data_IF_839805697826
#
_entry.id   IF_839805697826
#
_cell.length_a   1.000
_cell.length_b   1.000
_cell.length_c   1.000
_cell.angle_alpha   90.00
_cell.angle_beta   90.00
_cell.angle_gamma   90.00
#
_symmetry.space_group_name_H-M   'P 1'
#
loop_
_entity.id
_entity.type
_entity.pdbx_description
1 polymer ?
#
# COMPACT_ATOMS: atom_id res chain seq x y z
N UNK A 1 2.07 -13.24 17.57
CA UNK A 1 3.00 -14.11 17.07
C UNK A 1 2.96 -15.50 17.94
N UNK A 2 2.88 -16.41 17.21
CA UNK A 2 3.07 -17.74 17.61
C UNK A 2 4.19 -18.24 17.68
N UNK A 3 4.57 -19.31 19.40
CA UNK A 3 6.17 -20.02 19.01
C UNK A 3 5.72 -21.34 18.96
N UNK A 4 7.06 -21.73 18.16
CA UNK A 4 7.01 -23.10 17.76
C UNK A 4 8.31 -23.17 18.02
N UNK A 5 8.70 -24.88 17.91
CA UNK A 5 10.00 -25.14 18.62
C UNK A 5 10.07 -26.61 17.80
N UNK A 6 11.28 -26.74 17.16
CA UNK A 6 11.89 -27.97 16.33
C UNK A 6 13.28 -28.16 18.01
N UNK A 7 13.36 -29.78 17.67
CA UNK A 7 14.46 -30.53 18.33
C UNK A 7 15.12 -31.22 17.79
N UNK A 8 16.87 -30.91 17.30
CA UNK A 8 17.53 -31.02 16.24
C UNK A 8 19.07 -31.37 16.99
N UNK A 9 19.28 -33.23 16.89
CA UNK A 9 20.35 -33.49 17.69
C UNK A 9 20.27 -33.23 19.15
N UNK A 10 19.17 -33.37 20.00
CA UNK A 10 19.09 -33.03 21.43
C UNK A 10 18.96 -31.61 21.60
N UNK A 11 19.01 -30.89 20.91
CA UNK A 11 18.95 -29.34 20.90
C UNK A 11 17.77 -28.49 20.58
N UNK A 12 17.01 -27.82 21.25
CA UNK A 12 15.80 -27.12 20.90
C UNK A 12 15.83 -25.90 20.06
N UNK A 13 15.43 -25.63 19.46
CA UNK A 13 15.16 -24.19 18.74
C UNK A 13 13.98 -23.48 18.80
N UNK A 14 13.38 -22.16 19.33
CA UNK A 14 12.31 -21.71 19.18
C UNK A 14 12.39 -20.65 17.79
N UNK A 15 11.22 -20.45 17.79
CA UNK A 15 10.94 -19.86 16.53
C UNK A 15 9.54 -18.85 16.95
N UNK A 16 9.48 -17.61 16.41
CA UNK A 16 8.50 -17.09 16.30
C UNK A 16 7.45 -17.02 14.94
N UNK A 17 6.65 -17.44 14.80
CA UNK A 17 5.71 -17.14 13.63
C UNK A 17 4.18 -16.20 13.74
N UNK A 18 4.39 -15.40 13.32
CA UNK A 18 3.28 -14.52 12.82
C UNK A 18 2.25 -15.10 12.02
N UNK A 19 0.68 -14.53 13.01
CA UNK A 19 -0.22 -15.11 12.72
C UNK A 19 -1.19 -14.13 11.88
N UNK A 20 -0.61 -12.78 11.76
CA UNK A 20 -1.05 -12.15 10.64
C UNK A 20 -0.38 -11.25 9.98
N UNK A 21 -0.66 -9.78 9.38
CA UNK A 21 0.25 -8.91 8.34
C UNK A 21 0.80 -7.40 9.57
N UNK A 22 -0.03 -7.40 10.55
CA UNK A 22 0.52 -6.47 11.41
C UNK A 22 2.14 -6.69 12.08
N UNK A 23 1.79 -8.43 12.30
CA UNK A 23 3.09 -8.46 13.32
C UNK A 23 3.92 -9.07 12.08
N UNK A 24 3.95 -8.76 11.02
CA UNK A 24 5.10 -8.80 10.00
C UNK A 24 6.75 -7.51 10.08
N UNK A 25 7.57 -7.32 9.49
CA UNK A 25 8.35 -6.45 9.51
C UNK A 25 8.67 -6.14 8.39
N UNK A 26 9.57 -5.08 7.54
CA UNK A 26 9.86 -4.89 6.65
C UNK A 26 10.18 -6.15 5.71
N UNK A 27 11.64 -6.38 6.27
CA UNK A 27 12.28 -7.86 5.67
C UNK A 27 11.89 -8.86 5.09
N UNK A 28 10.44 -9.11 6.31
CA UNK A 28 9.67 -10.27 6.13
C UNK A 28 8.35 -10.18 5.25
N UNK A 29 8.24 -8.59 4.81
CA UNK A 29 7.01 -8.06 3.83
C UNK A 29 8.28 -8.37 2.64
N UNK A 30 9.41 -8.02 2.77
CA UNK A 30 10.02 -7.64 1.43
C UNK A 30 10.45 -9.08 0.89
N UNK A 31 10.41 -10.52 1.71
CA UNK A 31 10.75 -11.96 1.71
C UNK A 31 9.72 -12.53 0.71
N UNK A 32 8.35 -12.08 1.37
CA UNK A 32 6.93 -12.34 0.32
C UNK A 32 7.04 -11.63 -0.82
N UNK A 33 7.15 -10.49 -1.03
CA UNK A 33 7.41 -9.70 -2.48
C UNK A 33 8.17 -10.36 -3.26
N UNK A 34 9.24 -10.88 -2.66
CA UNK A 34 10.13 -11.60 -3.66
C UNK A 34 9.89 -12.66 -4.44
N UNK A 35 9.55 -14.02 -3.25
CA UNK A 35 9.20 -14.92 -3.22
C UNK A 35 7.75 -15.15 -4.28
N UNK A 36 6.66 -14.37 -3.73
CA UNK A 36 5.37 -14.33 -4.98
C UNK A 36 4.49 -15.62 -4.15
N UNK A 37 4.63 -16.30 -3.56
CA UNK A 37 3.94 -17.36 -2.86
C UNK A 37 4.19 -17.80 -1.61
N UNK A 38 3.53 -18.56 -0.63
CA UNK A 38 3.41 -19.07 0.44
C UNK A 38 4.06 -20.48 -0.01
N UNK A 39 5.52 -20.56 0.52
CA UNK A 39 6.15 -22.16 -0.09
C UNK A 39 7.07 -21.62 1.52
N UNK A 40 8.04 -23.37 1.06
CA UNK A 40 9.00 -23.49 1.80
C UNK A 40 10.27 -22.26 2.03
N UNK A 41 10.43 -22.26 0.92
CA UNK A 41 11.45 -20.56 0.75
C UNK A 41 10.64 -19.40 2.09
N UNK A 42 9.60 -19.47 1.87
CA UNK A 42 9.33 -17.87 2.04
C UNK A 42 8.91 -18.23 3.33
N UNK A 43 8.38 -19.60 4.37
CA UNK A 43 8.61 -19.86 5.23
C UNK A 43 9.27 -20.11 6.27
N UNK A 44 11.04 -20.49 5.47
CA UNK A 44 11.99 -20.36 6.33
C UNK A 44 12.43 -18.98 6.82
N UNK A 45 12.42 -17.85 5.60
CA UNK A 45 12.88 -16.67 5.65
C UNK A 45 11.98 -15.74 7.09
N UNK A 46 10.81 -16.03 6.69
CA UNK A 46 9.77 -15.18 7.76
C UNK A 46 9.97 -15.82 9.34
N UNK A 47 10.37 -17.13 9.57
CA UNK A 47 10.74 -17.71 11.07
C UNK A 47 11.76 -17.11 11.37
N UNK A 48 12.98 -16.80 9.76
CA UNK A 48 14.83 -16.42 10.25
C UNK A 48 15.18 -17.92 10.75
N UNK A 49 14.77 -19.35 10.34
CA UNK A 49 15.30 -20.71 10.64
C UNK A 49 16.67 -20.66 10.62
N UNK A 50 17.36 -21.69 11.47
CA UNK A 50 18.67 -21.82 11.07
C UNK A 50 19.04 -22.64 10.18
N UNK A 51 20.19 -22.78 9.30
CA UNK A 51 20.36 -23.89 8.29
C UNK A 51 20.52 -25.39 8.93
N UNK A 52 21.40 -25.53 9.76
CA UNK A 52 20.69 -26.78 10.12
C UNK A 52 19.56 -27.47 10.83
N UNK A 53 18.25 -26.22 11.45
CA UNK A 53 17.22 -27.10 11.76
C UNK A 53 15.97 -26.87 10.00
N UNK A 54 16.49 -26.51 9.34
CA UNK A 54 16.01 -26.48 7.50
C UNK A 54 16.48 -27.47 7.27
N UNK A 55 17.47 -27.89 7.54
CA UNK A 55 18.15 -29.68 6.69
C UNK A 55 17.72 -30.81 7.37
N UNK A 56 17.35 -30.37 8.42
CA UNK A 56 16.58 -31.91 9.37
C UNK A 56 15.39 -31.46 9.15
N UNK A 57 14.73 -31.00 9.01
CA UNK A 57 12.78 -30.91 9.09
C UNK A 57 12.59 -31.82 7.97
N UNK A 58 11.66 -32.65 7.86
CA UNK A 58 10.95 -33.71 7.08
C UNK A 58 9.82 -32.96 6.45
N UNK A 59 9.53 -33.54 5.37
CA UNK A 59 8.64 -32.83 4.75
C UNK A 59 6.92 -32.49 5.36
N UNK A 60 6.62 -33.39 6.07
CA UNK A 60 5.45 -33.18 6.86
C UNK A 60 5.59 -32.07 7.79
N UNK A 61 7.09 -31.69 8.52
CA UNK A 61 7.06 -30.68 8.93
C UNK A 61 6.99 -29.22 8.45
N UNK A 62 7.68 -29.21 7.22
CA UNK A 62 7.02 -28.23 6.00
C UNK A 62 6.05 -27.84 5.69
N UNK A 63 5.41 -29.47 5.28
CA UNK A 63 3.89 -28.91 4.88
C UNK A 63 3.09 -28.07 6.32
N UNK A 64 3.45 -28.74 7.46
CA UNK A 64 2.83 -27.95 8.89
C UNK A 64 2.97 -26.67 8.90
N UNK A 65 4.48 -26.29 8.71
CA UNK A 65 4.85 -25.40 8.72
C UNK A 65 4.48 -23.45 8.15
N UNK A 66 4.09 -24.29 6.42
CA UNK A 66 4.06 -23.81 5.35
C UNK A 66 2.48 -23.06 5.56
N UNK A 67 1.79 -24.46 6.50
CA UNK A 67 0.49 -23.96 6.71
C UNK A 67 0.14 -23.14 7.58
N UNK A 68 1.11 -22.82 8.81
CA UNK A 68 1.04 -21.79 9.41
C UNK A 68 0.78 -20.02 9.05
N UNK A 69 1.20 -20.22 7.88
CA UNK A 69 1.23 -19.03 6.82
C UNK A 69 -0.09 -18.96 5.75
N UNK A 70 -0.88 -20.14 5.76
CA UNK A 70 -2.08 -19.96 4.91
C UNK A 70 -2.70 -19.12 4.85
N UNK A 71 -2.80 -17.72 5.59
CA UNK A 71 -3.47 -16.45 5.97
C UNK A 71 -2.59 -15.12 5.22
N UNK A 72 -1.22 -15.63 4.52
CA UNK A 72 -0.67 -14.70 3.74
C UNK A 72 -1.42 -14.82 2.30
N UNK A 73 -2.31 -15.63 1.87
CA UNK A 73 -3.07 -15.48 0.73
C UNK A 73 -3.79 -14.55 0.75
N UNK A 74 -4.37 -14.34 1.87
CA UNK A 74 -5.10 -13.04 2.03
C UNK A 74 -4.54 -11.73 2.09
N UNK A 75 -4.01 -11.25 0.99
CA UNK A 75 -3.22 -9.95 1.11
C UNK A 75 -4.23 -8.27 0.89
N UNK A 76 -5.60 -8.90 1.05
CA UNK A 76 -6.42 -7.70 1.03
C UNK A 76 -6.77 -6.86 2.43
N UNK A 77 -6.23 -7.61 3.18
CA UNK A 77 -6.38 -7.34 4.74
C UNK A 77 -5.37 -6.66 5.04
N UNK A 78 -4.09 -6.55 4.53
CA UNK A 78 -3.03 -5.57 4.63
C UNK A 78 -3.46 -4.00 5.23
N UNK A 79 -3.37 -3.88 6.34
CA UNK A 79 -3.88 -2.83 6.76
C UNK A 79 -2.38 -1.60 7.33
N UNK A 80 -1.06 -1.97 7.18
CA UNK A 80 0.40 -1.76 7.77
C UNK A 80 1.11 -1.23 7.00
N UNK A 81 1.90 0.22 6.74
CA UNK A 81 2.84 0.48 5.86
C UNK A 81 4.36 -0.08 6.35
N UNK A 82 4.49 -1.36 5.18
CA UNK A 82 5.65 -1.82 5.46
C UNK A 82 7.41 -0.92 5.57
N UNK A 83 7.21 -0.53 4.22
CA UNK A 83 8.04 0.50 4.06
C UNK A 83 7.92 1.48 4.21
N UNK A 84 8.03 1.94 6.06
CA UNK A 84 8.20 3.12 6.48
C UNK A 84 8.91 3.83 6.30
N UNK A 85 10.32 3.49 6.16
CA UNK A 85 11.38 4.50 5.57
C UNK A 85 11.56 3.80 4.07
N UNK A 86 12.81 4.49 3.34
CA UNK A 86 13.63 4.06 2.40
C UNK A 86 14.94 5.00 2.37
N UNK A 87 15.81 4.16 2.14
CA UNK A 87 17.19 4.92 2.10
C UNK A 87 17.48 4.97 0.24
N UNK A 88 18.06 5.93 0.01
CA UNK A 88 18.47 6.48 -1.61
C UNK A 88 19.44 5.63 -1.67
N UNK A 89 19.67 5.67 -3.02
CA UNK A 89 20.90 5.34 -3.52
C UNK A 89 22.37 6.55 -2.90
N UNK A 90 22.14 7.87 -2.83
CA UNK A 90 22.85 8.36 -2.10
C UNK A 90 23.03 8.76 -0.88
N UNK A 91 22.10 7.77 -0.11
CA UNK A 91 22.48 7.41 1.27
C UNK A 91 21.34 8.38 1.95
N UNK A 92 20.27 9.16 1.61
CA UNK A 92 19.34 10.36 2.16
C UNK A 92 18.51 9.01 2.59
N UNK A 93 17.48 9.40 3.67
CA UNK A 93 16.44 8.62 4.17
C UNK A 93 15.14 9.46 4.00
N UNK A 94 14.37 8.70 3.24
CA UNK A 94 13.08 9.33 2.73
C UNK A 94 12.19 8.64 3.73
N UNK A 95 10.87 9.01 4.32
CA UNK A 95 9.97 8.62 5.26
C UNK A 95 8.27 8.04 4.40
N UNK A 96 7.73 7.33 4.47
CA UNK A 96 6.44 6.91 4.28
C UNK A 96 5.72 7.53 4.83
N UNK A 97 4.26 7.35 4.46
CA UNK A 97 3.18 8.24 5.22
C UNK A 97 2.07 7.65 6.07
N UNK A 98 1.31 7.73 6.91
CA UNK A 98 0.51 6.94 7.39
C UNK A 98 -0.04 5.86 6.85
N UNK A 99 -0.64 4.85 7.38
CA UNK A 99 -1.34 3.34 6.17
C UNK A 99 -2.97 4.20 6.24
N UNK A 100 -3.38 5.17 7.02
CA UNK A 100 -4.62 5.19 6.39
C UNK A 100 -4.42 6.75 5.53
N UNK A 101 -3.67 7.12 5.04
CA UNK A 101 -3.76 8.27 4.10
C UNK A 101 -3.98 9.47 4.98
N UNK A 102 -3.88 9.80 6.35
CA UNK A 102 -4.18 10.57 7.42
C UNK A 102 -3.14 12.03 7.31
N UNK A 103 -2.01 11.94 6.88
CA UNK A 103 -0.78 12.62 6.61
C UNK A 103 -0.58 13.14 5.28
N UNK A 104 -1.89 12.00 4.55
CA UNK A 104 -1.46 12.69 2.71
C UNK A 104 -2.61 13.90 2.13
N UNK A 105 -1.82 14.75 1.91
CA UNK A 105 -3.49 15.56 1.06
C UNK A 105 -4.04 15.08 0.11
N UNK A 106 -5.55 15.78 -0.52
CA UNK A 106 -6.00 15.50 -1.90
C UNK A 106 -5.16 15.62 -2.67
N UNK A 107 -4.58 16.80 -3.14
CA UNK A 107 -3.62 17.15 -4.17
C UNK A 107 -2.61 15.72 -4.30
N UNK A 108 -1.84 15.80 -2.97
CA UNK A 108 -0.71 14.77 -3.06
C UNK A 108 -0.97 13.62 -3.75
N UNK A 109 -2.09 12.74 -2.91
CA UNK A 109 -2.97 11.45 -2.81
C UNK A 109 -3.28 11.23 -4.61
N UNK A 110 -3.72 12.49 -5.49
CA UNK A 110 -4.61 12.23 -6.72
C UNK A 110 -3.39 12.03 -7.39
N UNK A 111 -2.43 12.99 -7.36
CA UNK A 111 -0.93 13.23 -8.04
C UNK A 111 -0.09 11.67 -8.19
N UNK A 112 -0.28 11.34 -6.50
CA UNK A 112 0.53 9.75 -7.11
C UNK A 112 -0.57 8.94 -7.71
N UNK A 113 -1.75 8.74 -7.57
CA UNK A 113 -2.32 7.73 -8.02
C UNK A 113 -2.63 7.83 -9.30
N UNK A 114 -2.29 9.05 -9.52
CA UNK A 114 -2.49 9.14 -11.29
C UNK A 114 -0.84 8.48 -11.72
N UNK A 115 -0.17 8.91 -11.32
CA UNK A 115 1.40 7.63 -11.67
C UNK A 115 1.39 5.98 -10.79
N UNK A 116 0.54 6.10 -10.10
CA UNK A 116 0.64 4.61 -9.93
C UNK A 116 -0.15 4.21 -10.86
N UNK A 117 -1.53 4.60 -11.39
CA UNK A 117 -2.53 3.98 -12.08
C UNK A 117 -1.76 3.66 -13.90
N UNK A 118 -0.54 4.57 -14.16
CA UNK A 118 0.25 4.07 -15.22
C UNK A 118 1.26 3.40 -14.93
N UNK A 119 1.33 2.46 -13.99
CA UNK A 119 2.70 2.20 -13.81
C UNK A 119 4.08 2.29 -13.14
N UNK A 120 3.86 3.81 -12.68
CA UNK A 120 4.93 4.60 -12.79
C UNK A 120 4.96 4.72 -11.52
N UNK A 121 5.66 3.73 -10.90
CA UNK A 121 5.64 3.56 -9.64
C UNK A 121 6.75 3.96 -8.73
N UNK A 122 7.79 4.43 -9.73
CA UNK A 122 8.81 5.28 -9.58
C UNK A 122 8.35 6.66 -8.83
N UNK A 123 7.79 7.41 -9.81
CA UNK A 123 7.13 8.76 -9.72
C UNK A 123 6.28 9.01 -8.31
N UNK A 124 5.25 7.87 -8.62
CA UNK A 124 4.32 7.58 -7.18
C UNK A 124 5.40 8.01 -5.36
N UNK A 125 6.59 7.18 -5.74
CA UNK A 125 7.46 6.71 -4.38
C UNK A 125 8.02 8.41 -4.08
N UNK A 126 8.29 9.07 -5.58
CA UNK A 126 8.98 10.28 -4.94
C UNK A 126 7.65 11.29 -4.80
N UNK A 127 6.51 11.47 -5.05
CA UNK A 127 5.52 11.90 -4.34
C UNK A 127 5.23 11.88 -2.67
N UNK A 128 4.66 10.38 -2.30
CA UNK A 128 4.80 9.87 -0.88
C UNK A 128 5.83 9.52 -0.08
N UNK A 129 7.36 9.56 -0.68
CA UNK A 129 7.83 9.22 0.57
C UNK A 129 8.86 10.56 0.39
N UNK A 130 9.40 11.09 1.39
CA UNK A 130 9.95 12.67 1.09
C UNK A 130 11.00 12.72 2.29
N UNK A 131 11.80 13.29 2.57
CA UNK A 131 12.89 13.69 3.51
C UNK A 131 11.96 14.05 4.76
N UNK A 132 12.66 13.66 6.07
CA UNK A 132 12.30 14.64 6.91
C UNK A 132 12.51 15.87 7.25
N UNK A 133 11.26 16.76 7.85
CA UNK A 133 10.99 18.10 8.21
C UNK A 133 12.03 18.32 9.08
N UNK A 134 12.93 19.35 9.43
CA UNK A 134 13.84 19.72 10.07
C UNK A 134 13.01 20.58 11.19
N UNK A 135 11.90 20.28 11.04
CA UNK A 135 10.81 21.26 12.64
C UNK A 135 10.32 20.31 12.78
N UNK A 136 10.19 19.13 12.74
CA UNK A 136 9.15 17.49 12.92
C UNK A 136 9.40 17.43 14.38
N UNK A 137 7.77 17.71 14.82
CA UNK A 137 7.74 17.60 16.67
C UNK A 137 6.84 16.60 16.81
N UNK A 138 6.78 15.58 16.04
CA UNK A 138 5.45 14.53 16.55
C UNK A 138 3.99 14.65 16.24
N UNK A 139 3.42 15.87 16.35
CA UNK A 139 2.46 16.19 15.96
C UNK A 139 1.87 16.31 14.61
N UNK A 140 2.47 16.55 13.58
CA UNK A 140 2.33 17.01 12.92
C UNK A 140 3.20 15.95 11.37
N UNK A 141 2.34 15.95 9.65
CA UNK A 141 3.36 14.93 8.76
C UNK A 141 4.74 15.37 9.62
N UNK A 142 5.59 14.19 9.65
CA UNK A 142 6.78 14.17 9.60
C UNK A 142 7.54 14.05 8.38
N UNK A 143 6.78 14.43 6.82
CA UNK A 143 8.08 14.59 5.40
C UNK A 143 7.84 15.65 5.31
N UNK A 144 8.35 16.59 4.62
CA UNK A 144 8.60 17.88 4.34
C UNK A 144 7.69 18.30 3.42
N UNK A 145 6.99 19.32 3.43
CA UNK A 145 5.59 19.41 2.47
C UNK A 145 5.36 19.18 1.00
N UNK A 146 4.47 18.59 0.31
CA UNK A 146 4.30 17.81 -1.28
C UNK A 146 4.26 19.47 -1.91
N UNK A 147 5.26 19.03 -2.71
CA UNK A 147 5.30 20.59 -4.03
C UNK A 147 5.64 19.66 -5.37
N UNK A 148 5.05 20.00 -6.64
CA UNK A 148 5.20 19.32 -7.62
C UNK A 148 6.54 19.44 -8.06
N UNK A 149 7.05 20.51 -8.02
CA UNK A 149 8.56 20.86 -8.36
C UNK A 149 9.79 20.01 -7.21
N UNK A 150 9.46 19.79 -6.15
CA UNK A 150 10.02 18.89 -5.26
C UNK A 150 9.87 17.56 -5.14
N UNK A 151 9.08 17.06 -6.11
CA UNK A 151 8.73 15.78 -6.28
C UNK A 151 10.00 15.17 -8.04
N UNK A 152 9.85 16.43 -8.72
CA UNK A 152 10.52 16.38 -10.00
C UNK A 152 12.31 16.03 -9.35
N UNK A 153 12.72 16.51 -8.59
CA UNK A 153 13.89 16.49 -7.61
C UNK A 153 14.25 15.47 -7.10
N UNK A 154 12.95 14.65 -6.55
CA UNK A 154 13.11 13.39 -5.98
C UNK A 154 13.12 12.37 -7.06
N UNK A 155 12.62 12.33 -8.30
CA UNK A 155 12.06 11.21 -9.34
C UNK A 155 13.36 10.99 -9.22
N UNK A 156 14.85 11.73 -9.51
CA UNK A 156 15.76 11.49 -10.24
C UNK A 156 16.36 9.91 -8.77
N UNK A 157 16.36 10.14 -7.84
CA UNK A 157 16.38 9.49 -6.14
C UNK A 157 15.59 8.27 -6.52
N UNK A 158 14.37 8.19 -6.87
CA UNK A 158 12.99 7.23 -6.24
C UNK A 158 13.65 5.97 -8.08
N UNK A 159 13.85 7.00 -8.72
CA UNK A 159 14.31 6.16 -10.33
C UNK A 159 15.75 5.13 -9.95
N UNK A 160 16.31 5.36 -9.78
CA UNK A 160 17.74 4.13 -9.02
C UNK A 160 17.24 3.52 -7.75
N UNK A 161 16.37 3.36 -7.47
CA UNK A 161 15.09 2.19 -6.42
C UNK A 161 16.19 0.92 -6.91
N UNK A 162 15.94 -0.25 -6.07
CA UNK A 162 16.12 -1.17 -6.46
C UNK A 162 14.21 -1.91 -7.28
N UNK A 163 14.34 -2.83 -8.08
CA UNK A 163 13.01 -3.33 -8.61
C UNK A 163 12.34 -4.24 -7.36
N UNK A 164 13.36 -4.88 -6.43
CA UNK A 164 12.54 -4.68 -5.34
C UNK A 164 11.69 -4.06 -4.21
N UNK A 165 12.76 -3.30 -4.52
CA UNK A 165 12.13 -2.08 -3.19
C UNK A 165 11.02 -1.68 -3.90
N UNK A 166 10.93 -1.06 -5.05
CA UNK A 166 9.79 -0.70 -5.77
C UNK A 166 8.71 -1.31 -5.80
N UNK A 167 9.02 -3.02 -6.10
CA UNK A 167 7.76 -3.78 -6.00
C UNK A 167 7.00 -4.08 -4.74
N UNK A 168 7.71 -3.59 -3.79
CA UNK A 168 7.38 -3.32 -2.53
C UNK A 168 6.55 -2.04 -2.05
N UNK A 169 6.79 -1.21 -2.61
CA UNK A 169 6.46 0.11 -2.40
C UNK A 169 5.10 0.14 -3.22
N UNK A 170 4.81 -0.76 -4.27
CA UNK A 170 3.86 -0.89 -4.97
C UNK A 170 2.70 -1.98 -4.43
N UNK A 171 3.39 -2.97 -4.31
CA UNK A 171 2.13 -3.71 -3.75
C UNK A 171 1.61 -3.33 -2.34
N UNK A 172 2.33 -2.69 -1.77
CA UNK A 172 1.64 -2.02 -0.18
C UNK A 172 1.34 -1.04 -0.85
N UNK A 173 1.32 -0.06 -1.25
CA UNK A 173 0.35 0.97 -1.95
C UNK A 173 -1.27 0.77 -1.82
N UNK A 174 -0.75 -0.77 -3.29
CA UNK A 174 -2.37 -1.21 -3.90
C UNK A 174 -3.17 -1.40 -2.45
N UNK A 175 -2.76 -2.14 -1.60
CA UNK A 175 -3.51 -3.13 -0.52
C UNK A 175 -4.25 -1.53 0.49
N UNK A 176 -3.16 -0.86 1.01
CA UNK A 176 -3.59 0.50 1.54
C UNK A 176 -5.04 1.11 1.03
N UNK A 177 -4.43 1.18 -0.51
CA UNK A 177 -5.51 2.19 -1.23
C UNK A 177 -6.77 1.34 -1.75
N UNK A 178 -6.69 -0.02 -1.84
CA UNK A 178 -7.97 -1.12 -1.63
C UNK A 178 -8.68 -0.54 -0.55
N UNK A 179 -7.98 -1.05 0.57
CA UNK A 179 -8.88 -1.02 1.65
C UNK A 179 -9.12 0.61 1.89
N UNK A 180 -8.84 1.56 1.58
CA UNK A 180 -9.41 2.78 1.62
C UNK A 180 -10.57 3.20 0.69
N UNK A 181 -10.69 2.00 -0.34
CA UNK A 181 -11.55 2.05 -1.31
C UNK A 181 -13.07 1.17 -0.97
N UNK A 182 -12.40 -0.03 -0.17
CA UNK A 182 -13.47 -0.47 0.47
C UNK A 182 -13.91 -0.10 1.46
N UNK A 183 -13.47 0.90 2.22
CA UNK A 183 -13.60 1.64 3.45
C UNK A 183 -14.69 2.99 2.68
N UNK A 184 -14.72 3.38 1.70
CA UNK A 184 -15.32 4.59 0.97
C UNK A 184 -16.31 3.66 -0.08
N UNK A 185 -16.89 2.67 -0.24
CA UNK A 185 -17.43 1.82 -0.98
C UNK A 185 -18.38 2.45 -1.92
N UNK A 186 -19.37 3.60 -1.28
CA UNK A 186 -20.34 4.22 -1.76
C UNK A 186 -19.69 5.35 -2.89
N UNK A 187 -18.77 5.73 -3.03
CA UNK A 187 -17.64 6.59 -3.37
C UNK A 187 -17.19 5.95 -4.66
N UNK A 188 -16.43 4.68 -4.57
CA UNK A 188 -15.33 4.20 -5.72
C UNK A 188 -16.32 2.80 -6.56
N UNK A 189 -17.85 3.23 -6.15
CA UNK A 189 -18.76 1.58 -6.92
C UNK A 189 -18.53 2.00 -7.58
N UNK A 190 -17.90 1.04 -8.92
CA UNK A 190 -18.32 1.04 -10.06
C UNK A 190 -19.39 -0.04 -9.97
N UNK A 191 -20.21 0.56 -10.75
CA UNK A 191 -21.46 -0.33 -11.30
C UNK A 191 -21.12 -1.43 -12.09
N UNK A 192 -21.30 -2.39 -11.63
CA UNK A 192 -21.57 -4.18 -12.10
C UNK A 192 -22.36 -4.21 -13.47
N UNK A 193 -21.55 -3.73 -14.78
CA UNK A 193 -22.24 -4.13 -15.53
C UNK A 193 -22.36 -5.44 -15.61
N UNK A 194 -23.51 -5.52 -15.28
CA UNK A 194 -23.90 -7.61 -16.06
C UNK A 194 -23.41 -7.35 -17.38
N UNK A 195 -22.67 -8.80 -17.07
CA UNK A 195 -22.09 -8.94 -18.62
C UNK A 195 -23.37 -9.47 -19.11
N UNK A 196 -23.43 -8.22 -19.94
CA UNK A 196 -24.68 -9.03 -21.19
C UNK A 196 -23.61 -9.21 -22.05
N UNK A 197 -24.05 -10.83 -22.03
CA UNK A 197 -23.52 -11.80 -23.36
C UNK A 197 -23.68 -11.32 -24.46
N UNK A 198 -22.83 -10.07 -24.99
CA UNK A 198 -23.06 -9.40 -26.50
C UNK A 198 -22.14 -10.65 -26.98
N UNK A 199 -22.71 -11.29 -27.81
CA UNK A 199 -22.24 -11.86 -28.85
C UNK A 199 -21.43 -11.40 -29.95
N UNK A 200 -21.31 -10.17 -30.52
CA UNK A 200 -20.50 -8.93 -31.15
C UNK A 200 -18.97 -8.80 -30.38
N UNK A 201 -18.12 -9.31 -31.51
CA UNK A 201 -16.66 -8.71 -31.44
C UNK A 201 -15.75 -7.21 -30.97
N UNK A 202 -16.89 -6.89 -29.83
CA UNK A 202 -16.22 -5.13 -29.74
C UNK A 202 -14.89 -5.47 -28.46
N UNK A 203 -14.01 -5.30 -28.96
CA UNK A 203 -12.87 -5.22 -28.33
C UNK A 203 -13.02 -4.46 -26.81
N UNK A 204 -12.93 -5.22 -25.80
CA UNK A 204 -12.90 -3.90 -24.61
C UNK A 204 -12.81 -2.75 -24.17
N UNK A 205 -13.89 -1.78 -23.98
CA UNK A 205 -13.19 -0.83 -24.11
C UNK A 205 -12.73 0.04 -22.28
N UNK A 206 -11.57 0.48 -22.68
CA UNK A 206 -11.02 0.79 -21.38
C UNK A 206 -11.88 1.59 -20.59
N UNK A 207 -12.41 1.10 -19.37
CA UNK A 207 -12.94 2.27 -18.44
C UNK A 207 -12.46 3.70 -18.10
N UNK A 208 -13.52 4.43 -18.31
CA UNK A 208 -13.04 5.57 -17.82
C UNK A 208 -12.32 5.75 -16.89
N UNK A 209 -11.36 6.66 -16.64
CA UNK A 209 -10.49 6.45 -15.26
C UNK A 209 -11.45 7.46 -14.79
N UNK A 210 -11.15 7.47 -13.16
CA UNK A 210 -12.18 8.44 -12.28
C UNK A 210 -10.98 9.87 -12.54
N UNK A 211 -11.75 10.92 -12.70
CA UNK A 211 -10.81 11.94 -12.94
C UNK A 211 -11.47 12.52 -11.57
N UNK A 212 -10.71 12.47 -10.29
CA UNK A 212 -10.65 12.86 -9.41
C UNK A 212 -10.70 14.46 -8.67
N UNK A 213 -10.16 15.37 -9.69
CA UNK A 213 -9.92 16.74 -9.90
C UNK A 213 -11.70 17.19 -10.66
N UNK A 214 -11.49 16.35 -11.52
CA UNK A 214 -13.50 16.60 -12.18
C UNK A 214 -14.57 16.37 -10.72
N UNK A 215 -14.31 15.31 -9.98
CA UNK A 215 -14.94 15.07 -8.55
C UNK A 215 -15.13 16.01 -8.07
N UNK A 216 -13.69 16.67 -7.03
CA UNK A 216 -14.05 17.39 -6.55
C UNK A 216 -14.71 18.99 -7.01
N UNK A 217 -14.03 19.40 -8.26
CA UNK A 217 -14.67 20.27 -9.28
C UNK A 217 -16.47 20.64 -9.19
N UNK A 218 -16.79 19.50 -9.58
CA UNK A 218 -18.63 19.13 -9.25
C UNK A 218 -18.89 19.00 -7.89
N UNK A 219 -18.13 18.65 -6.38
CA UNK A 219 -18.46 18.73 -5.52
C UNK A 219 -18.80 20.80 -5.09
N UNK A 220 -17.69 21.05 -5.85
CA UNK A 220 -17.58 22.67 -5.47
C UNK A 220 -18.48 23.49 -6.33
N UNK A 221 -18.77 23.79 -7.43
CA UNK A 221 -19.51 24.60 -8.22
C UNK A 221 -18.63 24.87 -8.63
N UNK A 222 -18.79 25.98 -9.17
CA UNK A 222 -18.26 27.24 -9.82
C UNK A 222 -17.00 28.01 -8.16
N UNK A 223 -17.01 27.46 -7.89
CA UNK A 223 -16.74 28.36 -6.41
C UNK A 223 -14.34 27.97 -6.63
N UNK A 224 -14.04 28.69 -7.55
CA UNK A 224 -12.60 28.07 -7.76
C UNK A 224 -12.14 28.28 -6.27
N UNK A 225 -12.09 29.47 -5.65
CA UNK A 225 -11.80 29.76 -4.51
C UNK A 225 -11.43 28.54 -3.29
N UNK A 226 -12.41 27.81 -3.27
CA UNK A 226 -12.24 26.78 -2.42
C UNK A 226 -11.59 25.44 -3.08
N UNK A 227 -11.06 25.46 -4.26
CA UNK A 227 -10.37 24.61 -4.87
C UNK A 227 -9.42 24.09 -3.91
N UNK A 228 -8.51 25.14 -3.61
CA UNK A 228 -7.27 25.37 -3.09
C UNK A 228 -7.35 24.13 -1.63
N UNK A 229 -8.54 24.88 -0.89
CA UNK A 229 -8.60 24.25 0.17
C UNK A 229 -8.96 23.05 0.51
N UNK A 230 -10.09 22.13 -0.40
CA UNK A 230 -10.01 20.76 -0.83
C UNK A 230 -9.06 20.73 -0.91
N UNK A 231 -7.59 20.87 -1.94
CA UNK A 231 -6.61 20.06 -2.21
C UNK A 231 -5.76 19.87 -0.95
N UNK A 232 -5.75 20.71 0.07
CA UNK A 232 -4.93 20.62 1.21
C UNK A 232 -5.42 19.93 2.37
N UNK A 233 -6.79 19.54 2.03
CA UNK A 233 -7.66 18.59 2.92
C UNK A 233 -6.44 17.09 3.00
N UNK A 234 -6.87 16.70 4.37
CA UNK A 234 -6.42 15.24 4.03
C UNK A 234 -7.14 14.00 3.24
N UNK A 235 -6.85 13.11 2.75
CA UNK A 235 -7.60 12.18 1.86
C UNK A 235 -8.79 11.56 2.61
N UNK A 236 -8.66 11.12 4.02
CA UNK A 236 -9.80 10.80 4.76
C UNK A 236 -10.80 11.87 4.82
N UNK A 237 -10.47 12.84 5.26
CA UNK A 237 -11.70 14.31 5.07
C UNK A 237 -12.39 14.65 3.86
N UNK A 238 -11.53 13.92 2.79
CA UNK A 238 -12.33 14.50 1.22
C UNK A 238 -13.31 13.39 1.42
N UNK A 239 -12.95 11.92 1.09
CA UNK A 239 -13.42 10.93 1.25
C UNK A 239 -14.84 11.25 2.00
N UNK A 240 -14.43 11.66 3.50
CA UNK A 240 -15.61 11.50 4.06
C UNK A 240 -17.28 12.69 3.98
N UNK A 241 -16.65 13.84 3.43
CA UNK A 241 -17.64 15.23 2.94
C UNK A 241 -17.94 14.11 1.74
N UNK A 242 -16.97 13.60 0.76
CA UNK A 242 -17.73 13.01 -0.60
C UNK A 242 -19.01 12.15 -0.06
N UNK A 243 -18.94 11.29 0.85
CA UNK A 243 -19.69 9.89 1.18
C UNK A 243 -20.83 10.86 1.64
N UNK A 244 -20.73 11.82 2.36
CA UNK A 244 -21.85 12.72 3.35
C UNK A 244 -22.68 12.84 2.11
N UNK A 245 -22.38 13.81 1.05
CA UNK A 245 -22.70 14.26 -0.08
C UNK A 245 -23.66 13.06 -0.59
N UNK A 246 -23.14 12.16 -1.29
CA UNK A 246 -23.34 10.79 -1.49
C UNK A 246 -24.74 10.58 -1.02
N UNK A 247 -24.49 10.10 0.24
CA UNK A 247 -25.59 9.81 1.34
C UNK A 247 -27.27 10.38 0.94
N UNK A 248 -26.61 11.98 0.89
CA UNK A 248 -28.03 13.08 1.00
C UNK A 248 -28.51 12.82 -0.47
N UNK A 249 -27.51 12.88 -1.32
CA UNK A 249 -28.74 12.88 -2.20
C UNK A 249 -28.99 11.53 -2.49
N UNK A 250 -29.60 10.30 -2.38
CA UNK A 250 -29.74 9.26 -2.30
C UNK A 250 -30.98 9.36 -0.93
N UNK A 251 -30.80 9.84 0.19
CA UNK A 251 -31.73 10.07 0.67
C UNK A 251 -32.84 11.20 0.40
N UNK A 252 -32.60 12.38 -0.69
CA UNK A 252 -33.68 13.22 -0.39
C UNK A 252 -34.10 13.03 -2.39
N UNK A 253 -34.41 11.83 -2.36
CA UNK A 253 -35.33 11.24 -3.59
C UNK A 253 -36.62 10.61 -2.78
#
# INVERSE_FOLDING_TARGET
MKKIDFEVAGKRYEYNVPESWEELNADQFRAYVEVGAVNVDLARRIVAMDDVVAVSLTLSDWWWLTKEFDWMNDIENIGKLFMEELTMPDGTVYYGYNADFSDVTWEEWTFADSYASLGRWDIMTAVLYRQERPDWNRETDRRIPFTKYGTEARMEQTSKLDELTIRCVALNYKMLRKRLTDHYGHIFYEPIEEEETSKTGKKPQKKPRTDWLKLIRNMMGDNFYEEQKYLNLSVPSVLFQLESRVKEAQHGK
#
